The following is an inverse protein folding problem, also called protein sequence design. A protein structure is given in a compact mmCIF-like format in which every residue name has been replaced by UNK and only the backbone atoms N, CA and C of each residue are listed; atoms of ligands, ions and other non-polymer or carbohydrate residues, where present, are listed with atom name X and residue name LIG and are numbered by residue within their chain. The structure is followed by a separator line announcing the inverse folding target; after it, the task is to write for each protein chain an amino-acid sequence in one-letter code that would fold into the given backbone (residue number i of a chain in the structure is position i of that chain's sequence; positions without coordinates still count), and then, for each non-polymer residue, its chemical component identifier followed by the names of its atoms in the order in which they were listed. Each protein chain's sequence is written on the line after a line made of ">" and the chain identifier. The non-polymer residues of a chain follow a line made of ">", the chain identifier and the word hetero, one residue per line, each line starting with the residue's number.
data_IF_568185737166
#
_entry.id   IF_568185737166
#
_cell.length_a   1.000
_cell.length_b   1.000
_cell.length_c   1.000
_cell.angle_alpha   90.00
_cell.angle_beta   90.00
_cell.angle_gamma   90.00
#
_symmetry.space_group_name_H-M   'P 1'
#
loop_
_entity.id
_entity.type
_entity.pdbx_description
1 polymer ?
#
# COMPACT_ATOMS: atom_id res chain seq x y z
N UNK A 1 17.12 -45.09 11.96
CA UNK A 1 17.38 -43.58 11.42
C UNK A 1 16.60 -42.92 10.38
N UNK A 2 16.25 -44.21 9.71
CA UNK A 2 15.00 -42.94 8.52
C UNK A 2 13.76 -42.62 8.86
N UNK A 3 13.80 -42.51 10.06
CA UNK A 3 12.57 -42.38 11.24
C UNK A 3 12.83 -40.46 11.15
N UNK A 4 14.21 -40.16 11.29
CA UNK A 4 14.44 -38.72 12.30
C UNK A 4 14.21 -37.80 10.80
N UNK A 5 14.81 -38.46 9.38
CA UNK A 5 14.52 -37.42 8.74
C UNK A 5 13.12 -37.23 7.98
N UNK A 6 12.48 -38.01 8.40
CA UNK A 6 10.94 -37.84 8.15
C UNK A 6 9.98 -37.02 8.73
N UNK A 7 10.48 -37.03 9.92
CA UNK A 7 9.64 -36.02 10.75
C UNK A 7 10.42 -34.47 10.33
N UNK A 8 11.63 -34.24 10.22
CA UNK A 8 12.30 -33.09 9.99
C UNK A 8 11.60 -32.63 8.56
N UNK A 9 11.38 -33.10 7.24
CA UNK A 9 10.64 -32.77 6.10
C UNK A 9 9.16 -32.76 6.21
N UNK A 10 8.42 -33.02 7.21
CA UNK A 10 7.28 -32.68 7.57
C UNK A 10 6.91 -31.61 8.35
N UNK A 11 8.03 -30.86 9.51
CA UNK A 11 7.88 -29.19 9.95
C UNK A 11 8.28 -28.37 8.72
N UNK A 12 8.90 -28.60 7.84
CA UNK A 12 8.75 -27.79 7.42
C UNK A 12 8.09 -27.06 6.19
N UNK A 13 6.99 -28.35 6.16
CA UNK A 13 6.06 -27.96 4.71
C UNK A 13 4.76 -27.41 5.50
N UNK A 14 4.29 -26.94 6.31
CA UNK A 14 2.96 -26.51 7.10
C UNK A 14 3.76 -24.85 7.61
N UNK A 15 4.38 -24.37 6.67
CA UNK A 15 4.55 -22.58 7.38
C UNK A 15 3.45 -22.28 6.09
N UNK A 16 2.34 -22.26 6.73
CA UNK A 16 1.58 -21.26 6.29
C UNK A 16 2.21 -19.67 5.55
N UNK A 17 2.02 -19.49 4.16
CA UNK A 17 2.59 -18.55 3.36
C UNK A 17 2.14 -17.16 4.40
N UNK A 18 2.69 -16.59 4.81
CA UNK A 18 1.79 -15.47 5.54
C UNK A 18 1.17 -14.07 4.53
N UNK A 19 0.23 -13.88 4.23
CA UNK A 19 -0.13 -13.18 3.33
C UNK A 19 -0.26 -11.54 3.59
N UNK A 20 -0.43 -10.71 2.95
CA UNK A 20 -1.15 -9.13 3.80
C UNK A 20 -2.00 -8.72 4.45
N UNK A 21 -2.58 -9.61 3.87
CA UNK A 21 -4.29 -10.11 4.62
C UNK A 21 -3.65 -10.02 6.16
N UNK A 22 -2.96 -11.18 6.81
CA UNK A 22 -2.51 -11.41 8.18
C UNK A 22 -1.95 -10.59 8.46
N UNK A 23 -1.71 -9.43 8.03
CA UNK A 23 -1.04 -8.13 8.95
C UNK A 23 -2.50 -6.86 9.38
N UNK A 24 -3.69 -7.78 9.27
CA UNK A 24 -4.61 -6.95 9.85
C UNK A 24 -4.44 -6.78 11.46
N UNK A 25 -4.27 -5.72 12.42
CA UNK A 25 -4.24 -5.67 13.44
C UNK A 25 -2.92 -5.56 14.07
N UNK A 26 -1.60 -5.94 13.10
CA UNK A 26 -0.13 -5.75 13.87
C UNK A 26 -0.16 -4.02 13.38
N UNK A 27 1.42 -3.91 13.80
CA UNK A 27 1.81 -2.76 13.74
C UNK A 27 2.48 -2.28 12.25
N UNK A 28 1.98 -1.41 11.92
CA UNK A 28 2.58 -1.20 10.36
C UNK A 28 4.27 -0.84 10.02
N UNK A 29 4.83 -1.57 9.31
CA UNK A 29 6.57 -1.80 9.11
C UNK A 29 6.70 -0.44 8.91
N UNK A 30 7.89 -0.04 9.26
CA UNK A 30 8.67 1.46 10.05
C UNK A 30 9.31 1.42 8.24
N UNK A 31 9.40 2.55 7.71
CA UNK A 31 10.43 2.30 6.39
C UNK A 31 10.58 4.23 5.96
N UNK A 32 11.68 4.16 5.36
CA UNK A 32 12.46 5.56 4.89
C UNK A 32 12.72 5.22 3.41
N UNK A 33 11.96 5.84 2.59
CA UNK A 33 11.40 6.23 0.81
C UNK A 33 12.11 7.47 0.22
N UNK A 34 12.40 7.15 -0.87
CA UNK A 34 12.87 8.30 -1.69
C UNK A 34 11.29 8.85 -2.54
N UNK A 35 10.84 10.41 -1.91
CA UNK A 35 9.71 10.56 -2.73
C UNK A 35 9.72 11.30 -4.45
N UNK A 36 8.88 11.36 -4.92
CA UNK A 36 8.94 11.64 -6.29
C UNK A 36 9.66 12.96 -6.78
N UNK A 37 9.90 14.27 -5.75
CA UNK A 37 10.70 14.83 -5.60
C UNK A 37 11.94 14.73 -5.43
N UNK A 38 12.75 14.05 -5.16
CA UNK A 38 13.58 13.36 -4.59
C UNK A 38 14.33 13.47 -2.93
N UNK A 39 13.00 14.22 -1.94
CA UNK A 39 13.20 13.90 -0.61
C UNK A 39 12.96 13.09 0.42
N UNK A 40 13.68 12.72 1.07
CA UNK A 40 13.06 11.24 2.04
C UNK A 40 12.33 11.97 2.77
N UNK A 41 11.13 10.89 2.37
CA UNK A 41 9.90 10.17 2.91
C UNK A 41 10.11 9.03 4.26
N UNK A 42 9.85 9.48 5.71
CA UNK A 42 10.18 8.66 7.01
C UNK A 42 8.70 9.22 6.72
N UNK A 43 8.04 7.11 7.11
CA UNK A 43 6.76 6.70 7.81
C UNK A 43 6.40 7.34 8.81
N UNK A 44 7.13 7.19 9.82
CA UNK A 44 6.99 8.14 11.20
C UNK A 44 6.36 9.35 10.99
N UNK A 45 6.21 10.30 9.96
CA UNK A 45 5.88 11.58 9.70
C UNK A 45 4.38 11.31 9.74
N UNK A 46 3.72 10.34 9.38
CA UNK A 46 2.49 10.23 9.93
C UNK A 46 1.90 9.43 10.79
N UNK A 47 2.86 9.39 11.94
CA UNK A 47 2.44 8.88 13.36
C UNK A 47 1.29 9.69 14.03
N UNK A 48 0.22 9.16 13.93
CA UNK A 48 -0.95 9.64 15.03
C UNK A 48 -1.98 9.95 13.85
N UNK A 49 -2.10 9.58 12.70
CA UNK A 49 -2.79 9.82 11.81
C UNK A 49 -3.26 8.72 10.67
N UNK A 50 -4.45 9.14 10.38
CA UNK A 50 -4.92 7.72 9.34
C UNK A 50 -4.50 8.13 8.52
N UNK A 51 -3.76 7.24 7.73
CA UNK A 51 -3.29 6.67 6.00
C UNK A 51 -3.18 5.55 5.47
N UNK A 52 -3.50 6.05 4.20
CA UNK A 52 -3.91 4.72 3.12
C UNK A 52 -2.35 5.02 2.27
N UNK A 53 -1.92 3.89 2.80
CA UNK A 53 -0.29 3.11 1.31
C UNK A 53 -1.45 2.50 0.36
N UNK A 54 -0.55 2.63 -0.56
CA UNK A 54 -1.72 2.18 -2.07
C UNK A 54 -0.10 1.65 -2.75
N UNK A 55 0.28 0.60 -2.69
CA UNK A 55 1.57 -0.57 -3.88
C UNK A 55 0.41 -0.67 -5.12
N UNK A 56 1.48 -0.26 -6.18
CA UNK A 56 1.24 -0.64 -7.52
C UNK A 56 2.65 -0.81 -8.08
N UNK A 57 2.72 -1.62 -9.20
CA UNK A 57 4.25 -2.29 -9.91
C UNK A 57 4.76 -0.97 -10.47
N UNK A 58 4.52 -0.42 -11.58
CA UNK A 58 4.99 -0.01 -12.80
C UNK A 58 4.20 1.16 -13.36
N UNK A 59 5.00 2.06 -13.18
CA UNK A 59 4.71 3.85 -13.82
C UNK A 59 3.92 3.39 -15.37
N UNK A 60 3.04 4.37 -15.36
CA UNK A 60 2.72 4.39 -16.76
C UNK A 60 1.71 3.47 -17.30
N UNK A 61 1.28 2.08 -16.66
CA UNK A 61 0.35 0.59 -17.18
C UNK A 61 -0.90 1.59 -16.88
N UNK A 62 -1.93 1.16 -18.09
CA UNK A 62 -3.34 1.71 -17.67
C UNK A 62 -4.09 1.95 -16.71
N UNK A 63 -3.49 0.68 -15.77
CA UNK A 63 -4.46 0.28 -14.09
C UNK A 63 -4.00 0.53 -13.21
N UNK A 64 -2.56 0.99 -13.42
CA UNK A 64 -1.72 1.95 -12.23
C UNK A 64 -2.27 3.25 -12.64
N UNK A 65 -2.18 3.59 -13.54
CA UNK A 65 -2.65 5.48 -13.85
C UNK A 65 -4.22 5.81 -13.55
N UNK A 66 -4.78 4.52 -13.85
CA UNK A 66 -6.46 4.44 -13.36
C UNK A 66 -6.81 4.55 -12.00
N UNK A 67 -5.81 3.81 -11.16
CA UNK A 67 -5.77 3.68 -9.97
C UNK A 67 -5.35 5.15 -9.02
N UNK A 68 -4.08 5.75 -9.78
CA UNK A 68 -3.55 7.16 -9.17
C UNK A 68 -5.15 8.24 -9.53
N UNK A 69 -5.27 8.03 -10.74
CA UNK A 69 -6.19 9.14 -11.00
C UNK A 69 -7.85 8.94 -10.27
N UNK A 70 -8.07 7.44 -9.62
CA UNK A 70 -9.17 7.37 -8.50
C UNK A 70 -8.61 7.67 -7.63
N UNK A 71 -7.65 7.57 -6.93
CA UNK A 71 -7.37 8.89 -5.35
C UNK A 71 -7.09 10.17 -5.45
N UNK A 72 -6.55 10.87 -6.79
CA UNK A 72 -6.93 11.98 -6.98
C UNK A 72 -8.24 12.39 -6.99
N UNK A 73 -8.89 11.96 -7.81
CA UNK A 73 -10.83 12.20 -8.03
C UNK A 73 -10.97 12.70 -6.45
N UNK A 74 -10.89 11.09 -5.44
CA UNK A 74 -11.27 11.75 -4.52
C UNK A 74 -10.43 11.99 -3.28
N UNK A 75 -9.56 12.55 -3.55
CA UNK A 75 -8.77 12.95 -2.45
C UNK A 75 -9.06 13.93 -0.96
N UNK A 76 -10.30 14.67 -2.11
CA UNK A 76 -10.31 15.89 -1.22
C UNK A 76 -11.55 14.98 0.12
N UNK A 77 -11.68 14.24 -0.44
CA UNK A 77 -12.87 13.18 0.45
C UNK A 77 -11.81 12.44 1.81
N UNK A 78 -10.74 12.09 1.33
CA UNK A 78 -9.57 11.56 2.63
C UNK A 78 -9.14 12.75 3.14
N UNK A 79 -8.76 13.35 2.50
CA UNK A 79 -8.23 15.18 3.42
C UNK A 79 -9.50 15.45 4.13
N UNK A 80 -10.79 15.07 3.94
CA UNK A 80 -11.71 15.64 5.25
C UNK A 80 -12.11 14.69 6.12
N UNK A 81 -11.54 13.24 5.99
CA UNK A 81 -11.84 12.19 6.86
C UNK A 81 -10.50 12.54 7.84
N UNK A 82 -9.64 13.01 7.56
CA UNK A 82 -8.42 13.30 8.27
C UNK A 82 -7.33 12.09 7.62
N UNK A 83 -7.15 11.44 6.58
CA UNK A 83 -6.53 10.29 6.10
C UNK A 83 -5.80 10.87 4.84
N UNK A 84 -4.52 10.68 5.67
CA UNK A 84 -3.43 11.26 4.16
C UNK A 84 -3.24 9.51 2.94
N UNK A 85 -3.05 9.90 1.99
CA UNK A 85 -2.98 9.60 0.69
C UNK A 85 -1.48 9.04 0.53
N UNK A 86 -0.70 7.87 0.75
CA UNK A 86 0.66 7.80 -0.17
C UNK A 86 0.69 6.44 -1.17
N UNK A 87 1.34 7.26 -2.41
CA UNK A 87 1.58 5.95 -3.14
C UNK A 87 3.10 5.40 -3.24
N UNK A 88 2.91 4.21 -3.47
CA UNK A 88 4.40 3.25 -2.91
C UNK A 88 4.62 2.50 -4.66
N UNK A 89 5.63 2.82 -5.47
CA UNK A 89 5.81 1.99 -6.58
C UNK A 89 7.36 1.35 -6.59
N UNK A 90 7.57 0.49 -7.63
CA UNK A 90 9.05 0.09 -7.93
C UNK A 90 9.47 0.86 -9.00
N UNK A 91 8.86 1.87 -9.27
CA UNK A 91 10.11 2.91 -10.11
C UNK A 91 11.30 3.77 -9.40
N UNK A 92 11.49 4.23 -10.44
CA UNK A 92 12.88 5.23 -10.02
C UNK A 92 11.99 6.65 -9.38
N UNK A 93 13.03 7.73 -8.76
CA UNK A 93 12.12 9.09 -8.69
C UNK A 93 12.10 9.76 -9.93
N UNK A 94 12.64 9.44 -10.79
CA UNK A 94 12.66 10.48 -11.98
C UNK A 94 11.30 9.32 -12.66
N UNK A 95 11.41 8.29 -12.67
CA UNK A 95 10.15 7.99 -13.03
C UNK A 95 8.94 7.94 -12.58
N UNK A 96 9.00 8.29 -11.16
CA UNK A 96 7.43 8.51 -10.25
C UNK A 96 7.84 10.13 -10.71
N UNK A 97 8.58 10.91 -10.75
CA UNK A 97 8.01 12.09 -11.35
C UNK A 97 7.76 12.50 -12.70
N UNK A 98 8.10 11.89 -13.97
CA UNK A 98 7.64 11.61 -15.30
C UNK A 98 6.21 11.10 -15.12
N UNK A 99 5.61 10.28 -14.50
CA UNK A 99 4.55 9.61 -14.30
C UNK A 99 3.83 10.78 -13.56
N UNK A 100 3.59 11.21 -12.47
CA UNK A 100 3.37 12.23 -11.83
C UNK A 100 2.65 13.22 -12.87
N UNK A 101 3.83 14.41 -13.24
CA UNK A 101 3.46 15.37 -14.40
C UNK A 101 2.49 14.64 -16.08
N UNK A 102 2.43 13.39 -15.73
CA UNK A 102 1.82 13.14 -16.88
C UNK A 102 0.39 13.02 -16.38
N UNK A 103 0.15 12.52 -15.34
CA UNK A 103 -1.02 12.48 -14.61
C UNK A 103 -1.85 14.32 -13.77
N UNK A 104 -0.99 15.40 -15.16
CA UNK A 104 -1.27 16.97 -14.52
C UNK A 104 -0.83 17.17 -12.83
N UNK A 105 -0.52 15.88 -12.47
CA UNK A 105 -0.14 16.60 -11.05
C UNK A 105 -0.63 15.21 -10.31
N UNK A 106 -0.25 15.06 -8.68
CA UNK A 106 -1.00 14.66 -7.96
C UNK A 106 -0.93 15.20 -6.50
N UNK A 107 -2.00 14.91 -5.90
CA UNK A 107 -1.73 15.90 -4.62
C UNK A 107 -1.56 14.64 -3.19
N UNK A 108 -0.60 14.19 -3.33
CA UNK A 108 -0.13 12.96 -2.68
C UNK A 108 1.24 12.44 -3.14
N UNK A 109 1.93 11.97 -2.42
CA UNK A 109 3.78 11.81 -2.73
C UNK A 109 3.29 10.48 -3.65
N UNK A 110 4.58 9.89 -4.45
CA UNK A 110 4.91 8.47 -5.15
C UNK A 110 6.43 8.36 -4.18
N UNK A 111 6.21 7.14 -3.64
CA UNK A 111 7.69 6.98 -3.12
C UNK A 111 8.02 5.61 -4.15
N UNK A 112 9.71 6.10 -3.77
CA UNK A 112 10.58 4.92 -4.79
C UNK A 112 10.59 3.66 -4.08
N UNK A 113 10.00 2.17 -4.31
CA UNK A 113 10.75 1.57 -3.90
C UNK A 113 11.56 0.51 -4.80
N UNK A 114 12.48 0.35 -5.58
CA UNK A 114 12.63 0.24 -6.52
C UNK A 114 13.25 -2.01 -6.28
N UNK A 115 13.69 -1.83 -4.72
CA UNK A 115 14.01 -3.30 -5.03
C UNK A 115 13.12 -3.94 -4.08
N UNK A 116 11.96 -3.26 -4.13
CA UNK A 116 10.97 -4.50 -3.18
C UNK A 116 10.67 -4.43 -2.04
N UNK A 117 11.79 -4.03 -1.06
CA UNK A 117 12.22 -4.06 0.11
C UNK A 117 10.68 -3.72 1.24
N UNK A 118 9.85 -2.34 0.74
CA UNK A 118 8.61 -1.96 1.56
C UNK A 118 7.65 -2.94 1.01
N UNK A 119 7.41 -3.32 0.16
CA UNK A 119 6.54 -4.18 -0.38
C UNK A 119 6.59 -5.58 -0.03
N UNK A 120 7.78 -5.67 0.19
CA UNK A 120 7.72 -7.18 1.07
C UNK A 120 7.52 -7.07 2.30
N UNK A 121 7.99 -5.84 2.73
CA UNK A 121 7.83 -5.78 4.13
C UNK A 121 6.21 -6.07 4.47
N UNK A 122 5.40 -5.68 4.16
CA UNK A 122 4.17 -5.26 3.77
C UNK A 122 3.51 -6.89 2.89
N UNK A 123 3.96 -7.54 2.49
CA UNK A 123 3.67 -8.86 1.91
C UNK A 123 2.77 -8.62 1.02
N UNK A 124 3.18 -7.46 0.50
CA UNK A 124 2.63 -7.43 -1.03
C UNK A 124 2.71 -8.50 -2.31
N UNK A 125 1.94 -9.49 -2.89
CA UNK A 125 1.90 -10.45 -3.58
C UNK A 125 2.92 -10.18 -4.60
N UNK A 126 3.52 -10.70 -5.08
CA UNK A 126 4.47 -10.84 -6.37
C UNK A 126 3.85 -11.63 -7.28
N UNK A 127 2.75 -10.99 -8.73
CA UNK A 127 2.43 -12.00 -9.36
C UNK A 127 3.63 -12.17 -10.25
N UNK A 128 3.48 -13.41 -10.48
CA UNK A 128 4.44 -14.01 -11.59
C UNK A 128 3.88 -14.05 -12.88
N UNK A 129 4.16 -12.95 -13.77
CA UNK A 129 3.72 -12.40 -14.86
C UNK A 129 2.90 -11.38 -15.42
N UNK A 130 1.54 -11.56 -16.31
CA UNK A 130 1.35 -10.06 -17.15
C UNK A 130 0.06 -8.69 -16.30
N UNK A 131 0.20 -9.35 -14.56
CA UNK A 131 -0.18 -8.30 -13.73
C UNK A 131 -0.03 -8.36 -12.67
N UNK A 132 0.82 -6.97 -12.15
CA UNK A 132 0.95 -6.69 -10.63
C UNK A 132 -0.08 -6.52 -10.05
N UNK A 133 0.52 -7.55 -8.47
CA UNK A 133 -0.12 -7.38 -7.15
C UNK A 133 -0.09 -5.71 -6.55
N UNK A 134 -1.69 -5.38 -6.30
CA UNK A 134 -1.77 -4.18 -6.18
C UNK A 134 -2.65 -4.37 -4.59
N UNK A 135 -2.03 -3.59 -3.85
CA UNK A 135 -2.70 -3.75 -2.75
C UNK A 135 -2.53 -2.23 -1.82
N UNK A 136 -3.81 -1.77 -1.12
CA UNK A 136 -3.59 -0.90 -0.28
C UNK A 136 -4.12 -1.04 0.91
N UNK A 137 -3.18 -0.34 2.15
CA UNK A 137 -3.43 -0.67 3.67
C UNK A 137 -3.82 0.33 4.12
N UNK A 138 -5.04 0.28 4.82
CA UNK A 138 -5.21 1.58 5.77
C UNK A 138 -4.74 1.24 7.27
N UNK A 139 -4.15 2.15 7.69
CA UNK A 139 -3.53 2.13 8.43
C UNK A 139 -3.90 3.22 9.74
N UNK A 140 -4.54 3.22 10.73
CA UNK A 140 -4.75 3.81 12.26
C UNK A 140 -4.12 4.80 12.54
N UNK A 141 -4.08 5.76 13.52
CA UNK A 141 -3.54 6.79 14.31
C UNK A 141 -2.67 5.92 15.21
N UNK A 142 -2.98 4.59 15.38
CA UNK A 142 -2.31 4.08 16.81
C UNK A 142 -1.42 2.99 16.13
N UNK A 143 -0.91 3.48 14.64
CA UNK A 143 0.17 2.61 13.66
C UNK A 143 -0.13 1.07 13.68
N UNK A 144 -1.80 1.09 13.85
CA UNK A 144 -2.19 -0.31 13.04
C UNK A 144 -2.53 -0.50 12.23
N UNK A 145 -2.58 -1.97 10.81
CA UNK A 145 -2.92 -1.95 9.97
C UNK A 145 -4.69 -2.87 10.22
N UNK A 146 -5.40 -1.37 9.92
CA UNK A 146 -7.51 -1.82 9.82
C UNK A 146 -7.87 -2.72 9.18
N UNK A 147 -7.09 -2.65 7.59
CA UNK A 147 -7.84 -3.01 6.46
C UNK A 147 -6.43 -3.05 5.48
N UNK A 148 -6.75 -4.38 4.81
CA UNK A 148 -5.60 -4.38 3.41
C UNK A 148 -7.30 -4.90 2.55
N UNK A 149 -6.48 -3.91 1.43
CA UNK A 149 -7.20 -4.35 -0.13
C UNK A 149 -6.64 -4.79 -1.15
N UNK A 150 -6.93 -5.57 -1.91
CA UNK A 150 -6.73 -6.05 -2.76
C UNK A 150 -7.51 -5.66 -4.03
N UNK A 151 -7.31 -4.84 -5.33
CA UNK A 151 -7.46 -3.84 -5.96
C UNK A 151 -6.96 -4.18 -7.88
N UNK A 152 -6.90 -5.34 -8.50
CA UNK A 152 -6.98 -5.58 -9.69
C UNK A 152 -7.17 -4.79 -10.64
N UNK A 153 -9.14 -4.66 -10.38
CA UNK A 153 -9.55 -3.99 -11.74
C UNK A 153 -10.92 -2.99 -11.47
N UNK A 154 -10.43 -3.11 -10.29
CA UNK A 154 -12.19 -1.82 -9.88
C UNK A 154 -11.52 -1.02 -8.93
N UNK A 155 -10.71 0.32 -9.26
CA UNK A 155 -9.85 1.33 -8.69
C UNK A 155 -11.13 1.76 -7.93
N UNK A 156 -12.32 2.90 -8.54
CA UNK A 156 -13.10 3.43 -8.15
C UNK A 156 -14.02 2.48 -6.78
N UNK A 157 -14.75 1.48 -6.50
CA UNK A 157 -14.88 0.84 -5.70
C UNK A 157 -14.00 0.19 -4.62
N UNK A 158 -12.81 -0.08 -5.11
CA UNK A 158 -11.31 0.14 -4.17
C UNK A 158 -11.53 1.40 -3.11
N UNK A 159 -11.47 2.53 -3.90
CA UNK A 159 -11.94 3.92 -2.84
C UNK A 159 -12.67 4.06 -2.32
N UNK A 160 -14.10 3.44 -2.77
CA UNK A 160 -15.45 3.80 -1.83
C UNK A 160 -15.48 2.36 -0.89
N UNK A 161 -14.68 1.84 -1.05
CA UNK A 161 -14.82 1.22 0.60
C UNK A 161 -13.82 1.14 1.20
N UNK A 162 -12.77 1.96 1.04
CA UNK A 162 -12.18 2.52 2.27
C UNK A 162 -12.48 3.76 2.93
N UNK A 163 -12.82 4.55 2.51
CA UNK A 163 -13.88 5.44 2.07
C UNK A 163 -15.21 5.17 3.45
N UNK A 164 -15.91 4.31 2.80
CA UNK A 164 -16.69 3.44 4.41
C UNK A 164 -16.27 2.84 5.02
N UNK A 165 -14.86 2.39 5.02
CA UNK A 165 -14.67 2.50 6.74
C UNK A 165 -14.13 3.53 7.29
N UNK A 166 -13.55 4.75 6.79
CA UNK A 166 -13.32 6.10 7.26
C UNK A 166 -14.43 6.40 7.77
N UNK A 167 -15.29 6.64 7.44
CA UNK A 167 -16.98 7.05 7.79
C UNK A 167 -17.32 7.05 8.79
N UNK A 168 -17.40 5.92 9.94
CA UNK A 168 -17.86 5.57 11.21
C UNK A 168 -16.76 6.12 11.93
N UNK A 169 -15.66 6.39 12.10
CA UNK A 169 -14.43 7.06 12.44
C UNK A 169 -14.34 8.60 12.71
N UNK A 170 -14.90 9.09 12.02
CA UNK A 170 -15.51 10.91 11.67
C UNK A 170 -16.91 11.29 12.27
N UNK A 171 -17.74 10.26 12.58
CA UNK A 171 -18.84 10.51 13.30
C UNK A 171 -18.98 10.17 14.57
N UNK A 172 -18.28 9.69 15.23
CA UNK A 172 -18.00 9.27 16.30
C UNK A 172 -18.10 10.65 17.27
N UNK A 173 -18.31 11.73 17.00
CA UNK A 173 -17.96 12.69 17.76
C UNK A 173 -19.39 13.60 18.22
N UNK A 174 -20.05 13.21 18.91
CA UNK A 174 -21.39 13.83 19.43
C UNK A 174 -21.51 13.78 20.66
#
# INVERSE_FOLDING_TARGET
>A
MAEVILTADRVTTNEEKKMSKDLIGETAPEFILMDDEGNEFDSRSLDGEWRILFFYAKDGSPTCKRGCLTFKEQHDLFASAGCKVVGVGEGTVESHSKFKKSLGGLPFPLLSDQDRAVADQYLVPVHLGMFPAKSSFLIGPDNQIKHVYDWLFRPRRHVARILKHLSPVTGGDS
#
